data_IF_589555910829
#
_entry.id   IF_589555910829
#
_cell.length_a   1.000
_cell.length_b   1.000
_cell.length_c   1.000
_cell.angle_alpha   90.00
_cell.angle_beta   90.00
_cell.angle_gamma   90.00
#
_symmetry.space_group_name_H-M   'P 1'
#
loop_
_entity.id
_entity.type
_entity.pdbx_description
1 polymer ?
#
# COMPACT_ATOMS: atom_id res chain seq x y z
N UNK A 1 1.63 12.91 -26.84
CA UNK A 1 0.69 12.89 -25.82
C UNK A 1 1.35 13.12 -24.24
N UNK A 2 0.72 14.06 -23.39
CA UNK A 2 0.88 14.22 -22.22
C UNK A 2 0.15 12.92 -21.64
N UNK A 3 0.67 12.82 -20.08
CA UNK A 3 0.28 11.79 -19.75
C UNK A 3 -1.10 11.29 -19.23
N UNK A 4 -1.80 12.74 -18.75
CA UNK A 4 -2.95 13.17 -18.59
C UNK A 4 -4.39 13.08 -19.97
N UNK A 5 -3.55 13.58 -20.95
CA UNK A 5 -4.51 13.18 -22.41
C UNK A 5 -4.45 11.57 -22.59
N UNK A 6 -3.72 11.02 -22.59
CA UNK A 6 -3.66 9.32 -22.57
C UNK A 6 -5.09 8.95 -21.53
N UNK A 7 -4.94 9.26 -19.98
CA UNK A 7 -5.59 8.90 -19.16
C UNK A 7 -7.45 9.70 -19.30
N UNK A 8 -7.27 10.27 -20.15
CA UNK A 8 -9.01 10.96 -20.51
C UNK A 8 -9.43 10.07 -21.77
N UNK A 9 -8.60 10.15 -22.89
CA UNK A 9 -8.73 9.24 -24.12
C UNK A 9 -9.21 7.63 -23.58
N UNK A 10 -8.67 7.11 -22.57
CA UNK A 10 -9.12 6.28 -21.91
C UNK A 10 -10.35 5.87 -20.67
N UNK A 11 -10.58 6.77 -20.43
CA UNK A 11 -11.33 6.98 -19.12
C UNK A 11 -12.45 7.72 -19.58
N UNK A 12 -13.27 8.13 -20.52
CA UNK A 12 -14.00 8.83 -21.43
C UNK A 12 -14.72 7.68 -22.28
N UNK A 13 -16.01 7.67 -21.45
CA UNK A 13 -17.07 6.63 -22.22
C UNK A 13 -17.95 7.86 -23.20
N UNK A 14 -18.81 6.87 -24.24
CA UNK A 14 -19.66 7.79 -25.03
C UNK A 14 -20.21 8.59 -24.33
N UNK A 15 -20.28 9.40 -24.39
CA UNK A 15 -21.37 10.86 -23.25
C UNK A 15 -20.46 12.26 -23.28
N UNK A 16 -21.42 13.58 -23.03
CA UNK A 16 -21.02 14.53 -22.99
C UNK A 16 -20.01 14.79 -21.43
N UNK A 17 -18.70 15.75 -22.11
CA UNK A 17 -17.62 15.62 -20.99
C UNK A 17 -18.41 16.58 -19.36
N UNK A 18 -18.41 16.00 -18.43
CA UNK A 18 -19.11 16.28 -17.18
C UNK A 18 -17.51 16.74 -16.41
N UNK A 19 -17.73 17.65 -15.64
CA UNK A 19 -16.50 18.63 -15.16
C UNK A 19 -16.32 17.80 -13.56
N UNK A 20 -15.65 16.23 -13.75
CA UNK A 20 -15.77 15.54 -12.64
C UNK A 20 -14.31 16.00 -12.07
N UNK A 21 -14.09 16.17 -10.72
CA UNK A 21 -12.49 15.95 -10.47
C UNK A 21 -12.28 14.55 -9.85
N UNK A 22 -11.26 13.77 -10.36
CA UNK A 22 -11.06 12.50 -10.33
C UNK A 22 -9.80 11.93 -9.69
N UNK A 23 -9.84 11.50 -8.06
CA UNK A 23 -8.69 10.56 -7.31
C UNK A 23 -8.69 9.70 -8.21
N UNK A 24 -6.92 9.53 -8.08
CA UNK A 24 -6.26 8.00 -8.73
C UNK A 24 -5.93 7.67 -7.81
N UNK A 25 -6.34 6.45 -7.48
CA UNK A 25 -5.47 5.76 -6.26
C UNK A 25 -3.92 5.05 -6.94
N UNK A 26 -2.85 5.03 -6.56
CA UNK A 26 -1.85 4.44 -7.35
C UNK A 26 -0.76 3.52 -6.21
N UNK A 27 -0.47 2.22 -6.58
CA UNK A 27 1.08 1.75 -5.66
C UNK A 27 1.80 2.82 -5.81
N UNK A 28 2.37 2.54 -4.25
CA UNK A 28 3.78 2.80 -4.27
C UNK A 28 5.14 2.98 -4.77
N UNK A 29 4.94 2.42 -6.22
CA UNK A 29 5.55 2.30 -7.35
C UNK A 29 5.48 3.80 -8.12
N UNK A 30 4.54 4.58 -8.19
CA UNK A 30 4.11 5.87 -9.03
C UNK A 30 4.33 7.11 -8.07
N UNK A 31 5.06 7.17 -6.55
CA UNK A 31 4.67 8.02 -5.87
C UNK A 31 6.43 9.22 -6.37
N UNK A 32 6.91 8.94 -7.67
CA UNK A 32 8.03 9.70 -7.47
C UNK A 32 7.80 11.23 -7.87
N UNK A 33 8.66 12.28 -7.48
CA UNK A 33 8.35 13.52 -7.43
C UNK A 33 8.00 14.18 -8.33
N UNK A 34 8.35 13.90 -10.27
CA UNK A 34 7.81 14.11 -11.10
C UNK A 34 6.57 13.41 -11.45
N UNK A 35 6.16 12.53 -10.94
CA UNK A 35 4.57 12.52 -11.38
C UNK A 35 3.80 13.24 -10.12
N UNK A 36 4.55 13.34 -8.70
CA UNK A 36 3.71 14.34 -8.12
C UNK A 36 3.44 15.54 -8.62
N UNK A 37 4.96 16.08 -8.92
CA UNK A 37 4.61 17.79 -9.99
C UNK A 37 3.60 17.80 -10.98
N UNK A 38 3.69 16.94 -11.86
CA UNK A 38 2.53 16.46 -12.90
C UNK A 38 1.23 16.56 -12.62
N UNK A 39 1.06 16.00 -11.50
CA UNK A 39 -0.75 16.18 -10.80
C UNK A 39 -0.38 17.84 -10.36
N UNK A 40 0.50 18.43 -9.71
CA UNK A 40 0.23 19.38 -9.36
C UNK A 40 0.11 20.63 -10.34
N UNK A 41 0.32 20.29 -11.59
CA UNK A 41 0.26 21.31 -12.52
C UNK A 41 -0.53 21.17 -13.51
N UNK A 42 -2.27 20.88 -13.11
CA UNK A 42 -3.05 20.97 -13.30
C UNK A 42 -4.45 20.62 -12.11
N UNK A 43 -5.86 21.23 -12.61
CA UNK A 43 -6.79 21.29 -11.23
C UNK A 43 -7.40 19.94 -11.34
N UNK A 44 -7.53 19.06 -11.96
CA UNK A 44 -8.93 18.27 -12.50
C UNK A 44 -7.89 16.45 -11.46
N UNK A 45 -7.27 16.10 -11.84
CA UNK A 45 -6.68 14.63 -11.36
C UNK A 45 -6.18 15.14 -9.80
N UNK A 46 -6.63 14.39 -8.97
CA UNK A 46 -5.74 14.25 -7.59
C UNK A 46 -5.30 13.27 -7.55
N UNK A 47 -4.28 12.30 -6.61
CA UNK A 47 -3.94 11.34 -6.21
C UNK A 47 -3.70 10.82 -5.14
N UNK A 48 -3.82 9.66 -4.71
CA UNK A 48 -3.56 9.04 -3.31
C UNK A 48 -2.42 8.08 -3.68
N UNK A 49 -1.98 8.02 -3.16
CA UNK A 49 -0.59 6.99 -3.21
C UNK A 49 0.50 6.45 -1.77
N UNK A 50 1.00 5.69 -1.60
CA UNK A 50 1.72 5.16 -0.26
C UNK A 50 3.18 5.84 -0.75
N UNK A 51 3.75 6.34 0.30
CA UNK A 51 5.22 6.50 0.73
C UNK A 51 5.92 5.54 1.18
N UNK A 52 7.09 5.18 0.23
CA UNK A 52 8.08 4.02 1.00
C UNK A 52 8.52 4.43 2.49
N UNK A 53 9.07 3.45 2.99
CA UNK A 53 9.51 3.46 4.16
C UNK A 53 10.98 4.26 4.42
N UNK A 54 11.71 4.19 2.85
CA UNK A 54 12.66 4.36 2.81
C UNK A 54 12.72 5.85 2.16
N UNK A 55 11.28 6.52 1.95
CA UNK A 55 11.21 7.90 1.85
C UNK A 55 10.78 8.98 2.95
N UNK A 56 10.38 8.44 3.63
CA UNK A 56 9.79 9.22 4.98
C UNK A 56 11.25 9.50 5.99
N UNK A 57 10.60 10.95 6.21
CA UNK A 57 11.73 11.39 6.94
C UNK A 57 11.58 12.42 8.12
N UNK A 58 11.26 12.10 9.79
CA UNK A 58 10.70 13.28 10.70
C UNK A 58 11.01 14.82 9.91
N UNK A 59 12.03 14.79 9.29
CA UNK A 59 12.83 16.10 8.81
C UNK A 59 12.02 16.61 8.01
N UNK A 60 11.40 15.52 6.70
CA UNK A 60 10.49 16.22 6.28
C UNK A 60 9.36 17.34 6.08
N UNK A 61 8.82 16.69 7.36
CA UNK A 61 7.44 17.13 8.07
C UNK A 61 7.56 19.07 8.26
N UNK A 62 6.71 19.64 7.48
CA UNK A 62 6.39 20.56 7.70
C UNK A 62 5.36 21.04 8.44
N UNK A 63 4.48 20.52 8.76
CA UNK A 63 2.69 20.74 9.96
C UNK A 63 2.40 19.16 10.02
N UNK A 64 2.05 19.11 11.34
CA UNK A 64 1.50 18.17 11.67
C UNK A 64 0.21 18.08 12.06
N UNK A 65 -0.72 17.73 11.99
CA UNK A 65 -2.34 17.81 12.71
C UNK A 65 -2.18 17.03 14.35
N UNK A 66 -3.36 17.43 15.20
CA UNK A 66 -3.76 16.29 15.90
C UNK A 66 -4.08 14.76 15.64
N UNK A 67 -3.58 13.93 16.24
CA UNK A 67 -3.86 12.68 16.14
C UNK A 67 -5.69 12.45 16.51
N UNK A 68 -5.85 11.12 14.70
CA UNK A 68 -7.60 11.19 15.34
C UNK A 68 -7.65 9.64 15.27
N UNK A 69 -8.57 8.78 16.10
CA UNK A 69 -8.34 7.21 15.33
C UNK A 69 -9.55 7.15 14.20
N UNK A 70 -8.76 6.01 13.39
CA UNK A 70 -9.12 5.80 12.14
C UNK A 70 -10.43 4.76 12.52
N UNK A 71 -11.55 5.62 11.30
CA UNK A 71 -13.17 5.62 11.33
C UNK A 71 -13.14 3.88 11.05
N UNK A 72 -12.66 3.40 10.47
CA UNK A 72 -12.61 1.71 10.27
C UNK A 72 -11.58 1.15 10.37
N UNK A 73 -10.81 1.39 11.44
CA UNK A 73 -9.72 0.15 11.75
C UNK A 73 -8.69 0.77 12.84
N UNK A 74 -7.86 -0.26 13.17
CA UNK A 74 -7.32 0.25 14.16
C UNK A 74 -5.69 0.51 14.13
N UNK A 75 -6.19 2.19 13.51
CA UNK A 75 -5.29 2.29 13.87
C UNK A 75 -5.03 4.07 14.27
N UNK A 76 -4.48 4.91 14.91
CA UNK A 76 -4.36 6.11 14.57
C UNK A 76 -3.52 7.26 13.48
N UNK A 77 -4.49 7.87 12.67
CA UNK A 77 -4.50 8.89 11.96
C UNK A 77 -3.71 10.37 12.58
N UNK A 78 -2.43 10.92 11.69
CA UNK A 78 -2.47 12.31 12.02
C UNK A 78 -1.86 12.79 10.27
N UNK A 79 -2.82 14.36 10.21
CA UNK A 79 -2.83 15.01 8.63
C UNK A 79 -1.49 15.80 8.79
N UNK A 80 -0.57 15.74 7.82
CA UNK A 80 0.43 15.94 7.53
C UNK A 80 0.49 16.92 6.35
N UNK A 81 1.83 17.42 6.61
CA UNK A 81 2.28 18.37 5.29
C UNK A 81 3.93 18.18 5.16
N UNK A 82 4.00 17.18 4.33
CA UNK A 82 5.28 17.03 3.98
C UNK A 82 6.34 17.53 2.50
N UNK A 83 8.11 17.72 2.85
CA UNK A 83 8.55 18.12 1.81
C UNK A 83 9.01 16.75 1.28
N UNK A 84 9.26 16.58 0.12
CA UNK A 84 9.87 16.06 -0.73
C UNK A 84 10.72 16.26 -1.83
N UNK A 85 12.13 15.84 -1.95
CA UNK A 85 13.08 15.95 -2.71
C UNK A 85 12.80 15.57 -3.99
N UNK A 86 13.08 15.97 -5.18
CA UNK A 86 13.30 15.01 -6.81
C UNK A 86 14.77 14.45 -6.60
N UNK A 87 15.12 13.72 -6.57
CA UNK A 87 16.26 12.91 -7.27
C UNK A 87 17.06 13.26 -8.47
N UNK A 88 16.01 13.34 -9.84
CA UNK A 88 16.54 14.09 -10.88
C UNK A 88 16.94 15.17 -10.61
N UNK A 89 16.42 16.08 -9.65
CA UNK A 89 16.57 17.58 -10.04
C UNK A 89 17.16 18.62 -8.40
N UNK A 90 18.50 18.40 -8.52
CA UNK A 90 18.80 18.26 -7.34
C UNK A 90 18.69 19.41 -6.61
N UNK A 91 18.03 19.49 -4.92
CA UNK A 91 17.48 20.64 -4.44
C UNK A 91 15.97 20.92 -4.99
N UNK A 92 15.26 20.63 -5.80
CA UNK A 92 14.03 20.93 -5.60
C UNK A 92 12.97 20.17 -4.84
N UNK A 93 12.13 21.04 -4.38
CA UNK A 93 11.29 20.58 -3.31
C UNK A 93 9.82 20.86 -4.00
N UNK A 94 8.97 19.93 -3.32
CA UNK A 94 7.34 19.95 -3.75
C UNK A 94 6.95 19.27 -1.68
N UNK A 95 5.67 20.11 -1.85
CA UNK A 95 4.94 19.98 -0.79
C UNK A 95 4.07 19.09 -1.22
N UNK A 96 3.22 18.31 -0.01
CA UNK A 96 2.65 17.29 -0.40
C UNK A 96 1.58 17.15 0.83
N UNK A 97 0.36 16.71 1.10
CA UNK A 97 -0.59 16.43 1.71
C UNK A 97 0.06 14.74 2.08
N UNK A 98 0.20 14.71 3.28
CA UNK A 98 0.37 13.42 3.58
C UNK A 98 0.01 12.68 5.09
N UNK A 99 -0.99 11.30 5.01
CA UNK A 99 -1.45 10.72 6.55
C UNK A 99 -1.17 9.89 6.35
N UNK A 100 -0.24 10.16 7.95
CA UNK A 100 0.48 9.42 8.68
C UNK A 100 -0.26 8.26 9.20
N UNK A 101 -0.18 6.79 9.15
CA UNK A 101 -0.92 5.85 9.97
C UNK A 101 0.19 4.75 10.90
N UNK A 102 -0.39 5.65 12.41
CA UNK A 102 0.29 4.32 13.40
C UNK A 102 -0.99 3.18 13.76
N UNK A 103 -0.48 2.34 12.73
CA UNK A 103 -1.74 1.15 13.44
C UNK A 103 -0.94 0.33 14.41
N UNK A 104 -2.22 -0.25 15.30
CA UNK A 104 -1.94 -0.35 16.51
C UNK A 104 -0.98 -1.54 17.03
N UNK A 105 -0.57 -2.17 15.76
CA UNK A 105 0.66 -3.33 15.93
C UNK A 105 1.38 -2.96 15.96
N UNK A 106 1.62 -1.42 15.65
CA UNK A 106 2.92 -1.11 15.94
C UNK A 106 3.73 -0.43 14.45
N UNK A 107 3.27 -0.84 13.25
CA UNK A 107 3.90 -0.20 11.49
C UNK A 107 2.93 0.73 11.27
N UNK A 108 4.08 1.77 10.98
CA UNK A 108 3.90 2.78 10.20
C UNK A 108 3.54 3.03 8.89
N UNK A 109 2.60 3.47 8.06
CA UNK A 109 2.57 3.69 6.64
C UNK A 109 2.29 5.26 6.93
N UNK A 110 2.59 5.76 5.51
CA UNK A 110 2.71 7.19 4.88
C UNK A 110 1.23 7.12 3.50
N UNK A 111 0.67 8.04 3.62
CA UNK A 111 0.12 7.90 2.44
C UNK A 111 0.28 9.19 1.70
N UNK A 112 0.65 9.75 0.06
CA UNK A 112 0.22 10.77 0.19
C UNK A 112 -1.34 11.28 -0.64
N UNK A 113 -1.11 12.53 -0.67
CA UNK A 113 -2.56 12.69 -1.75
C UNK A 113 -2.59 14.32 -1.79
N UNK A 114 -3.05 14.62 -2.94
CA UNK A 114 -3.58 16.49 -3.19
C UNK A 114 -4.92 16.71 -3.02
N UNK A 115 -5.84 15.60 -2.46
CA UNK A 115 -6.80 15.96 -2.21
C UNK A 115 -7.01 17.09 -1.09
N UNK A 116 -7.83 18.15 -1.17
CA UNK A 116 -7.93 18.57 0.17
C UNK A 116 -8.52 18.36 1.45
N UNK A 117 -8.19 18.34 2.60
CA UNK A 117 -8.72 18.18 3.54
C UNK A 117 -10.36 18.80 4.26
N UNK A 118 -10.24 19.92 3.51
CA UNK A 118 -11.58 20.56 3.83
C UNK A 118 -12.97 19.63 3.06
N UNK A 119 -12.56 18.91 1.75
CA UNK A 119 -13.37 18.35 1.55
C UNK A 119 -12.84 16.53 1.67
N UNK A 120 -11.97 16.17 1.63
CA UNK A 120 -12.04 14.80 2.37
C UNK A 120 -11.16 14.23 3.15
N UNK A 121 -11.83 13.78 4.51
CA UNK A 121 -11.26 13.73 5.79
C UNK A 121 -9.82 12.53 5.50
N UNK A 122 -9.01 12.66 6.62
CA UNK A 122 -8.18 11.29 6.33
C UNK A 122 -8.29 10.15 6.05
N UNK A 123 -9.59 9.54 7.14
CA UNK A 123 -9.85 7.84 7.37
C UNK A 123 -10.72 7.64 6.07
N UNK A 124 -11.18 8.79 5.37
CA UNK A 124 -11.73 8.65 3.49
C UNK A 124 -10.64 8.56 2.90
N UNK A 125 -9.39 9.06 2.71
CA UNK A 125 -8.44 9.34 2.05
C UNK A 125 -7.51 7.81 2.17
N UNK A 126 -7.50 7.33 3.56
CA UNK A 126 -6.90 6.08 4.04
C UNK A 126 -7.66 5.06 3.52
N UNK A 127 -8.84 5.04 3.78
CA UNK A 127 -10.07 3.85 3.20
C UNK A 127 -9.96 3.98 1.36
N UNK A 128 -9.93 4.41 0.84
CA UNK A 128 -10.03 4.47 -0.18
C UNK A 128 -8.70 4.20 -0.93
N UNK A 129 -7.47 4.36 -0.14
CA UNK A 129 -6.43 4.00 -0.66
C UNK A 129 -6.01 2.26 -0.41
N UNK A 130 -6.78 1.69 0.36
CA UNK A 130 -6.86 0.27 1.32
C UNK A 130 -8.48 -0.62 0.23
N UNK A 131 -8.99 0.33 0.18
CA UNK A 131 -10.39 -0.19 -1.09
C UNK A 131 -9.59 -0.47 -2.52
N UNK A 132 -8.92 0.11 -2.76
CA UNK A 132 -7.47 -0.29 -4.06
C UNK A 132 -7.15 -1.65 -4.13
N UNK A 133 -7.25 -2.53 -3.16
CA UNK A 133 -6.93 -4.04 -2.87
C UNK A 133 -8.06 -4.64 -3.71
N UNK A 134 -9.17 -4.13 -2.95
CA UNK A 134 -10.71 -5.22 -3.16
C UNK A 134 -10.81 -4.88 -4.91
N UNK A 135 -10.47 -3.39 -4.91
CA UNK A 135 -11.35 -2.75 -6.59
C UNK A 135 -10.37 -3.37 -7.82
N UNK A 136 -9.22 -3.55 -7.74
CA UNK A 136 -7.65 -3.90 -8.64
C UNK A 136 -7.60 -5.23 -8.19
N UNK A 137 -7.18 -5.42 -7.51
CA UNK A 137 -6.70 -6.76 -7.17
C UNK A 137 -8.09 -8.37 -7.04
N UNK A 138 -8.88 -7.81 -6.62
CA UNK A 138 -10.81 -8.42 -6.79
C UNK A 138 -11.28 -8.61 -8.00
N UNK A 139 -10.89 -7.61 -9.04
CA UNK A 139 -11.23 -7.85 -10.44
C UNK A 139 -9.84 -8.64 -10.59
N UNK A 140 -8.57 -8.30 -11.17
CA UNK A 140 -7.72 -9.44 -11.70
C UNK A 140 -7.94 -10.93 -11.25
N UNK A 141 -7.91 -11.14 -9.41
CA UNK A 141 -8.22 -12.05 -9.03
C UNK A 141 -10.04 -12.71 -9.87
N UNK A 142 -10.51 -11.96 -10.20
CA UNK A 142 -12.20 -12.64 -10.75
C UNK A 142 -11.78 -12.97 -12.35
N UNK A 143 -11.14 -11.72 -12.74
CA UNK A 143 -10.86 -12.24 -14.01
C UNK A 143 -9.68 -13.19 -14.55
N UNK A 144 -8.82 -13.61 -13.73
CA UNK A 144 -8.27 -14.77 -13.78
C UNK A 144 -8.92 -16.25 -12.79
N UNK A 145 -10.19 -15.92 -12.16
CA UNK A 145 -10.92 -16.64 -11.79
C UNK A 145 -12.02 -17.52 -13.15
N UNK A 146 -12.39 -16.38 -13.94
CA UNK A 146 -13.42 -16.45 -15.10
C UNK A 146 -12.42 -17.12 -16.56
N UNK A 147 -11.09 -16.68 -16.14
CA UNK A 147 -10.29 -17.28 -17.09
C UNK A 147 -9.72 -18.41 -16.85
N UNK A 148 -10.39 -19.23 -15.47
CA UNK A 148 -9.93 -20.48 -15.38
C UNK A 148 -8.61 -21.30 -14.83
N UNK A 149 -7.58 -19.96 -14.94
CA UNK A 149 -6.22 -19.91 -14.65
C UNK A 149 -6.00 -21.26 -12.94
N UNK A 150 -6.86 -20.93 -12.01
CA UNK A 150 -6.25 -21.52 -10.61
C UNK A 150 -7.41 -21.36 -10.04
N UNK A 151 -8.90 -21.98 -10.86
CA UNK A 151 -9.64 -22.27 -9.28
C UNK A 151 -9.81 -23.10 -8.84
N UNK A 152 -9.81 -23.38 -7.12
CA UNK A 152 -10.31 -24.23 -6.61
C UNK A 152 -11.68 -23.41 -5.65
N UNK A 153 -12.91 -23.94 -5.89
CA UNK A 153 -14.24 -24.23 -4.92
C UNK A 153 -13.94 -24.93 -3.65
N UNK A 154 -13.31 -23.98 -2.60
CA UNK A 154 -13.30 -24.71 -1.52
C UNK A 154 -14.60 -24.35 -0.57
N UNK A 155 -15.39 -24.89 -0.30
CA UNK A 155 -16.56 -24.43 0.62
C UNK A 155 -16.23 -23.49 1.89
N UNK A 156 -16.05 -22.52 2.00
CA UNK A 156 -15.43 -21.57 3.84
C UNK A 156 -14.42 -20.93 3.84
N UNK A 157 -13.72 -20.48 3.70
CA UNK A 157 -12.38 -19.70 4.21
C UNK A 157 -12.47 -20.07 5.40
N UNK A 158 -11.89 -21.01 6.16
CA UNK A 158 -11.26 -21.02 7.75
C UNK A 158 -10.27 -20.33 7.64
N UNK A 159 -10.48 -19.36 9.19
CA UNK A 159 -9.30 -18.58 9.26
C UNK A 159 -8.42 -19.32 10.11
N UNK A 160 -7.22 -19.59 9.75
CA UNK A 160 -6.52 -20.64 10.53
C UNK A 160 -4.95 -20.05 10.99
N UNK A 161 -4.44 -20.53 12.01
CA UNK A 161 -2.89 -19.92 12.50
C UNK A 161 -2.10 -20.17 11.15
N UNK A 162 -1.00 -19.77 10.98
CA UNK A 162 0.08 -20.02 10.48
C UNK A 162 1.53 -20.40 11.55
N UNK A 163 0.80 -21.64 11.63
CA UNK A 163 2.18 -21.97 12.59
C UNK A 163 3.72 -21.64 12.37
N UNK A 164 4.12 -21.61 10.98
CA UNK A 164 5.31 -21.59 10.62
C UNK A 164 5.40 -19.77 11.13
N UNK A 165 5.03 -19.15 10.54
CA UNK A 165 5.07 -17.18 10.76
C UNK A 165 5.27 -16.62 11.94
N UNK A 166 4.53 -17.59 12.97
CA UNK A 166 4.31 -17.44 14.22
C UNK A 166 5.52 -18.33 15.48
N UNK A 167 5.97 -19.35 14.81
CA UNK A 167 7.54 -19.90 15.17
C UNK A 167 8.20 -18.73 14.59
N UNK A 168 8.50 -18.44 13.48
CA UNK A 168 9.66 -17.62 13.10
C UNK A 168 9.47 -16.46 13.70
N UNK A 169 8.62 -15.59 13.98
CA UNK A 169 8.36 -14.19 15.14
C UNK A 169 8.86 -14.51 16.26
N UNK A 170 8.47 -15.79 17.08
CA UNK A 170 9.00 -16.15 18.11
C UNK A 170 10.93 -16.08 18.03
N UNK A 171 11.09 -16.88 17.40
CA UNK A 171 12.84 -17.21 16.69
C UNK A 171 13.27 -15.39 16.43
N UNK A 172 12.58 -15.06 15.91
CA UNK A 172 13.19 -13.09 15.51
C UNK A 172 13.23 -12.79 16.69
N UNK A 173 12.24 -12.97 17.66
CA UNK A 173 12.38 -11.75 18.87
C UNK A 173 13.37 -12.47 19.90
N UNK A 174 13.30 -13.82 19.69
CA UNK A 174 15.02 -14.20 20.56
C UNK A 174 15.89 -14.08 20.22
N UNK A 175 16.37 -14.03 18.91
CA UNK A 175 17.28 -13.24 18.11
C UNK A 175 17.68 -11.58 18.34
N UNK A 176 16.54 -10.98 18.27
CA UNK A 176 16.19 -9.21 18.50
C UNK A 176 16.42 -9.70 20.09
N UNK A 177 16.57 -10.23 20.71
CA UNK A 177 16.54 -9.59 22.36
C UNK A 177 17.92 -10.38 23.08
N UNK A 178 18.51 -10.97 22.19
CA UNK A 178 20.24 -11.05 22.63
C UNK A 178 20.98 -10.30 22.18
N UNK A 179 20.53 -9.69 20.58
CA UNK A 179 21.20 -9.03 20.19
C UNK A 179 21.36 -7.15 21.16
N UNK A 180 19.88 -6.84 21.26
CA UNK A 180 19.29 -6.15 22.62
C UNK A 180 20.07 -6.27 23.76
N UNK A 181 21.04 -7.13 24.17
CA UNK A 181 21.90 -7.10 25.41
C UNK A 181 22.88 -6.85 24.66
N UNK A 182 23.75 -7.48 24.12
CA UNK A 182 24.85 -7.22 23.59
C UNK A 182 24.92 -5.59 23.20
N UNK A 183 23.91 -4.90 22.48
CA UNK A 183 24.25 -3.33 22.58
C UNK A 183 23.59 -2.90 23.60
N UNK A 184 23.27 -3.20 24.74
CA UNK A 184 22.79 -2.12 25.77
C UNK A 184 23.80 -0.97 26.03
N UNK A 185 24.73 -1.35 25.96
CA UNK A 185 25.80 -0.26 26.47
C UNK A 185 25.59 1.08 25.85
N UNK A 186 26.00 0.76 24.68
CA UNK A 186 25.51 1.80 23.29
C UNK A 186 24.08 2.74 23.35
N UNK A 187 22.94 2.38 23.79
CA UNK A 187 21.89 2.21 23.67
C UNK A 187 21.22 3.78 23.98
N UNK A 188 21.74 3.74 25.60
CA UNK A 188 22.01 5.67 26.18
C UNK A 188 22.63 6.24 25.63
N UNK A 189 23.70 6.22 24.78
CA UNK A 189 24.44 6.96 24.15
C UNK A 189 23.95 7.54 22.96
N UNK A 190 23.36 6.58 21.76
CA UNK A 190 22.62 6.29 20.85
C UNK A 190 21.17 7.22 21.12
N UNK A 191 20.54 7.23 22.43
CA UNK A 191 19.61 7.65 22.56
C UNK A 191 19.49 8.86 22.92
N UNK A 192 20.32 9.33 24.12
CA UNK A 192 20.79 10.65 24.14
C UNK A 192 20.93 11.92 22.86
N UNK A 193 22.00 11.36 21.72
CA UNK A 193 22.16 11.75 21.00
C UNK A 193 20.73 11.86 19.73
N UNK A 194 19.69 11.19 19.89
CA UNK A 194 18.35 10.81 19.22
C UNK A 194 17.42 12.03 19.88
N UNK A 195 17.72 12.29 21.03
CA UNK A 195 16.83 12.96 21.94
C UNK A 195 17.07 14.60 21.74
N UNK A 196 18.35 14.93 21.61
CA UNK A 196 18.81 16.33 20.92
C UNK A 196 18.67 16.22 19.39
N UNK A 197 18.60 15.47 18.94
CA UNK A 197 18.02 15.47 17.44
C UNK A 197 16.67 16.02 17.30
N UNK A 198 15.99 14.96 18.23
CA UNK A 198 14.15 15.21 17.95
C UNK A 198 14.18 16.69 18.73
N UNK A 199 14.80 16.99 19.49
CA UNK A 199 14.67 18.43 19.94
C UNK A 199 15.08 19.22 18.58
N UNK A 200 16.20 19.45 18.06
CA UNK A 200 16.46 20.03 16.60
C UNK A 200 15.62 20.30 15.72
N UNK A 201 14.94 18.69 15.38
CA UNK A 201 13.99 18.69 14.29
C UNK A 201 12.92 19.43 14.52
N UNK A 202 12.46 19.42 15.83
CA UNK A 202 11.27 20.42 15.96
C UNK A 202 11.51 21.84 15.58
N UNK A 203 12.54 22.28 16.50
CA UNK A 203 12.72 23.51 16.02
C UNK A 203 12.97 24.01 14.52
N UNK A 204 13.61 23.24 13.68
CA UNK A 204 13.43 22.96 12.51
C UNK A 204 12.42 22.95 11.54
N UNK A 205 11.18 22.14 11.90
CA UNK A 205 10.26 22.27 11.96
C UNK A 205 9.42 23.67 11.76
N UNK A 206 9.90 24.51 12.70
CA UNK A 206 9.30 25.96 12.93
C UNK A 206 9.46 26.52 11.76
N UNK A 207 10.55 26.70 11.43
CA UNK A 207 10.85 27.60 9.95
C UNK A 207 10.74 26.66 8.39
N UNK A 208 10.17 25.70 8.69
CA UNK A 208 9.90 24.89 7.47
C UNK A 208 8.32 25.20 7.48
N UNK A 209 7.74 25.39 8.23
CA UNK A 209 5.74 26.04 8.36
C UNK A 209 6.14 27.50 7.96
N UNK A 210 7.07 28.20 8.32
CA UNK A 210 6.55 29.93 7.89
C UNK A 210 7.62 29.39 7.02
N UNK A 211 8.41 29.25 6.18
CA UNK A 211 9.22 28.86 4.67
C UNK A 211 7.98 29.04 3.47
N UNK A 212 8.18 29.80 2.29
CA UNK A 212 7.52 29.59 1.48
C UNK A 212 8.26 28.77 0.04
N UNK A 213 7.68 28.02 -0.68
CA UNK A 213 8.40 27.04 -1.76
C UNK A 213 8.03 27.35 -2.85
N UNK A 214 9.10 27.83 -3.84
CA UNK A 214 8.05 28.91 -4.83
C UNK A 214 9.24 27.69 -6.32
N UNK A 215 8.80 27.43 -7.16
CA UNK A 215 9.58 26.86 -8.20
C UNK A 215 10.57 25.97 -8.02
N UNK A 216 10.02 25.34 -6.56
CA UNK A 216 10.85 24.15 -5.90
C UNK A 216 11.89 24.63 -5.11
N UNK A 217 11.93 25.77 -5.02
CA UNK A 217 12.99 26.40 -3.99
C UNK A 217 12.35 26.83 -2.89
N UNK A 218 13.21 26.71 -1.47
CA UNK A 218 12.43 27.19 -0.11
C UNK A 218 13.29 28.76 -0.29
N UNK A 219 11.95 29.48 0.23
CA UNK A 219 12.59 31.10 0.36
C UNK A 219 12.20 31.68 2.26
N UNK A 220 12.98 32.07 2.48
CA UNK A 220 12.79 32.59 3.74
C UNK A 220 14.03 33.54 4.20
N UNK A 221 13.58 34.16 4.86
CA UNK A 221 14.11 35.34 5.11
C UNK A 221 16.05 35.10 5.98
N UNK A 222 16.78 36.25 5.52
CA UNK A 222 18.11 36.01 5.76
C UNK A 222 18.50 35.11 6.90
N UNK A 223 18.20 36.04 7.77
CA UNK A 223 18.33 35.62 9.33
C UNK A 223 17.99 34.23 9.94
N UNK A 224 16.47 34.15 9.35
CA UNK A 224 16.30 32.62 9.78
C UNK A 224 16.82 31.41 8.89
N UNK A 225 17.13 31.97 7.39
CA UNK A 225 17.70 31.29 6.48
C UNK A 225 19.07 30.69 7.48
N UNK A 226 19.82 31.63 7.85
CA UNK A 226 21.39 31.62 8.43
C UNK A 226 20.39 30.22 9.87
N UNK A 227 20.02 30.67 10.54
CA UNK A 227 19.51 29.48 11.58
C UNK A 227 19.13 28.33 11.45
N UNK A 228 18.33 28.37 9.67
CA UNK A 228 18.00 26.96 9.58
C UNK A 228 19.20 26.22 9.20
N UNK A 229 20.18 26.60 8.40
CA UNK A 229 21.24 26.23 8.02
C UNK A 229 22.34 25.78 9.53
N UNK A 230 22.44 26.79 10.52
CA UNK A 230 23.00 26.26 11.51
C UNK A 230 22.42 25.07 12.31
N UNK A 231 21.07 24.77 12.75
CA UNK A 231 20.24 23.79 12.97
C UNK A 231 20.89 22.43 12.24
N UNK A 232 20.75 22.30 11.18
CA UNK A 232 21.07 21.58 9.92
C UNK A 232 22.62 21.05 9.76
N UNK A 233 23.51 21.86 10.23
CA UNK A 233 24.73 21.25 10.66
C UNK A 233 24.91 20.71 11.84
N UNK A 234 24.40 21.11 12.89
CA UNK A 234 23.61 20.59 14.43
C UNK A 234 23.70 18.80 14.13
N UNK A 235 22.36 18.70 13.35
CA UNK A 235 21.56 17.59 13.23
C UNK A 235 22.67 16.97 12.25
N UNK A 236 23.37 17.30 11.33
CA UNK A 236 24.38 16.75 10.62
C UNK A 236 25.89 15.87 11.78
N UNK A 237 26.47 16.69 12.84
CA UNK A 237 27.14 16.96 13.65
C UNK A 237 26.72 15.68 14.19
N UNK A 238 25.65 15.35 14.98
CA UNK A 238 25.02 14.67 15.81
C UNK A 238 25.11 13.13 15.25
N UNK A 239 24.23 13.13 13.99
CA UNK A 239 24.00 12.09 13.44
C UNK A 239 25.55 11.33 13.27
N UNK A 240 26.43 12.14 12.67
CA UNK A 240 28.17 11.62 13.06
C UNK A 240 28.64 11.51 13.54
N UNK A 241 27.99 11.63 15.36
CA UNK A 241 28.41 11.17 16.64
C UNK A 241 27.92 10.04 16.75
N UNK A 242 26.41 9.62 16.02
CA UNK A 242 25.82 8.17 16.09
C UNK A 242 26.54 6.83 15.43
N UNK A 243 26.67 7.64 14.58
CA UNK A 243 27.95 6.51 13.42
C UNK A 243 29.20 6.52 13.82
N UNK A 244 29.64 6.77 14.44
CA UNK A 244 31.04 6.99 15.44
C UNK A 244 30.56 5.90 16.73
N UNK A 245 29.38 6.40 17.40
CA UNK A 245 28.79 5.19 18.90
C UNK A 245 28.85 3.93 17.92
N UNK A 246 28.38 3.58 16.70
CA UNK A 246 27.97 2.58 16.25
C UNK A 246 29.05 2.14 15.46
N UNK A 247 30.02 2.72 15.09
CA UNK A 247 31.32 1.99 14.31
C UNK A 247 31.89 0.58 15.03
N UNK A 248 32.15 0.50 16.10
CA UNK A 248 32.52 -0.46 16.82
C UNK A 248 31.87 -1.83 16.61
N UNK A 249 30.32 -1.55 16.39
CA UNK A 249 29.45 -3.19 16.01
C UNK A 249 28.77 -2.90 15.28
N UNK A 250 28.94 -2.32 14.31
CA UNK A 250 28.43 -1.66 13.09
C UNK A 250 27.78 -3.26 12.55
N UNK A 251 28.01 -3.92 12.05
CA UNK A 251 27.46 -5.65 11.60
C UNK A 251 26.78 -5.77 12.74
N UNK A 252 26.63 -6.10 13.94
CA UNK A 252 25.52 -6.14 15.15
C UNK A 252 24.19 -5.16 14.83
N UNK A 253 24.64 -3.93 14.47
CA UNK A 253 23.45 -3.19 14.22
C UNK A 253 22.83 -3.34 13.25
N UNK A 254 23.69 -3.55 12.08
CA UNK A 254 23.12 -3.78 10.64
C UNK A 254 22.17 -5.34 10.63
N UNK A 255 22.46 -5.93 11.43
CA UNK A 255 22.03 -7.31 12.00
C UNK A 255 20.56 -7.37 12.58
N UNK A 256 20.78 -6.32 13.90
CA UNK A 256 19.64 -5.91 14.25
C UNK A 256 18.28 -5.36 13.69
N UNK A 257 18.90 -4.24 12.85
CA UNK A 257 17.57 -3.48 12.05
C UNK A 257 17.15 -4.70 10.70
N UNK A 258 18.04 -5.82 10.40
CA UNK A 258 17.21 -6.27 9.59
C UNK A 258 16.28 -8.07 9.80
N UNK A 259 16.63 -8.09 11.55
CA UNK A 259 15.94 -8.63 12.06
C UNK A 259 14.31 -8.01 12.36
N UNK A 260 14.52 -7.05 13.09
CA UNK A 260 13.66 -6.37 13.26
C UNK A 260 12.63 -5.49 12.01
N UNK A 261 13.22 -5.54 11.17
CA UNK A 261 12.46 -4.94 10.07
C UNK A 261 11.45 -6.52 9.35
N UNK A 262 12.46 -7.97 9.10
CA UNK A 262 12.13 -9.39 9.00
C UNK A 262 10.44 -9.71 10.18
N UNK A 263 11.13 -9.42 11.34
CA UNK A 263 9.60 -9.15 12.69
C UNK A 263 8.21 -8.16 12.07
N UNK A 264 8.97 -7.30 11.84
CA UNK A 264 7.98 -6.25 11.62
C UNK A 264 6.72 -6.63 10.28
N UNK A 265 7.60 -7.32 9.56
CA UNK A 265 7.54 -7.79 7.91
C UNK A 265 6.11 -9.23 8.43
N UNK A 266 6.07 -9.56 9.65
CA UNK A 266 5.72 -11.10 10.12
C UNK A 266 4.24 -10.70 10.17
N UNK A 267 4.11 -9.35 10.96
CA UNK A 267 3.27 -9.21 12.02
C UNK A 267 1.56 -8.91 11.10
N UNK A 268 0.81 -9.22 11.33
CA UNK A 268 -0.26 -9.63 10.54
C UNK A 268 -0.31 -10.23 9.76
N UNK A 269 0.61 -11.38 9.60
CA UNK A 269 0.37 -12.50 8.33
C UNK A 269 0.50 -13.76 9.25
N UNK A 270 -0.02 -13.70 10.96
CA UNK A 270 -0.06 -14.83 11.79
C UNK A 270 -1.26 -15.56 11.37
N UNK A 271 -2.22 -15.16 10.21
CA UNK A 271 -3.15 -15.56 9.93
C UNK A 271 -4.08 -16.38 8.57
N UNK A 272 -3.85 -17.47 7.98
CA UNK A 272 -4.30 -17.62 6.66
C UNK A 272 -5.06 -17.95 6.71
N UNK A 273 -5.74 -17.96 5.76
CA UNK A 273 -7.00 -18.36 5.09
C UNK A 273 -6.51 -20.14 3.94
N UNK A 274 -7.30 -21.07 5.00
CA UNK A 274 -7.08 -22.55 4.19
C UNK A 274 -8.12 -22.82 3.27
N UNK A 275 -7.92 -23.26 2.22
CA UNK A 275 -9.11 -23.23 1.33
C UNK A 275 -9.14 -24.76 1.32
N UNK A 276 -9.99 -25.28 1.50
CA UNK A 276 -10.46 -26.89 0.96
C UNK A 276 -10.25 -27.32 -0.17
N UNK A 277 -9.59 -27.69 -0.26
CA UNK A 277 -9.17 -28.34 -2.11
C UNK A 277 -9.55 -29.69 -2.56
N UNK A 278 -10.21 -30.33 -1.80
CA UNK A 278 -10.65 -31.95 -2.25
C UNK A 278 -11.42 -31.56 -3.24
N UNK A 279 -12.31 -30.88 -2.82
CA UNK A 279 -13.93 -31.48 -3.44
C UNK A 279 -13.88 -30.48 -4.67
N UNK A 280 -13.00 -29.48 -4.86
CA UNK A 280 -12.81 -28.89 -6.68
C UNK A 280 -12.09 -29.85 -7.04
N UNK A 281 -10.70 -30.06 -6.43
CA UNK A 281 -10.20 -31.34 -7.85
C UNK A 281 -11.08 -32.16 -7.99
N UNK A 282 -11.95 -32.85 -7.21
CA UNK A 282 -13.47 -33.65 -7.89
C UNK A 282 -14.27 -33.38 -8.90
N UNK A 283 -14.89 -31.94 -8.36
CA UNK A 283 -15.45 -31.00 -9.80
C UNK A 283 -14.62 -30.43 -10.77
N UNK A 284 -13.56 -30.56 -10.72
CA UNK A 284 -12.67 -29.97 -12.28
C UNK A 284 -12.70 -31.71 -13.12
N UNK A 285 -12.28 -33.17 -12.36
CA UNK A 285 -12.96 -34.31 -13.44
C UNK A 285 -14.32 -33.73 -14.25
N UNK A 286 -15.48 -33.47 -13.11
CA UNK A 286 -17.00 -33.58 -13.86
C UNK A 286 -16.47 -32.29 -14.91
N UNK A 287 -16.03 -31.05 -14.49
CA UNK A 287 -16.06 -30.01 -15.29
C UNK A 287 -15.33 -30.24 -16.94
N UNK A 288 -14.24 -30.70 -16.66
CA UNK A 288 -13.36 -31.24 -17.51
C UNK A 288 -14.16 -32.15 -18.77
N UNK A 289 -14.57 -33.36 -18.04
CA UNK A 289 -15.28 -34.27 -18.74
C UNK A 289 -16.52 -33.75 -19.63
N UNK A 290 -17.58 -32.77 -19.09
CA UNK A 290 -18.22 -32.34 -19.69
C UNK A 290 -17.68 -31.21 -20.81
N UNK A 291 -16.77 -30.50 -20.93
CA UNK A 291 -16.38 -29.69 -21.64
C UNK A 291 -15.88 -30.37 -22.74
N UNK A 292 -15.73 -31.64 -22.45
CA UNK A 292 -14.79 -32.47 -23.80
C UNK A 292 -16.04 -32.95 -24.44
N UNK A 293 -16.72 -33.02 -23.81
CA UNK A 293 -18.55 -33.73 -24.81
C UNK A 293 -19.17 -32.92 -25.13
N UNK A 294 -19.14 -31.73 -25.04
CA UNK A 294 -19.36 -30.70 -25.31
C UNK A 294 -18.59 -30.35 -26.66
N UNK A 295 -17.17 -30.16 -26.65
CA UNK A 295 -16.44 -30.12 -27.68
C UNK A 295 -16.65 -31.35 -28.96
N UNK A 296 -16.70 -32.56 -28.59
CA UNK A 296 -16.74 -33.62 -29.23
C UNK A 296 -18.09 -33.81 -30.44
N UNK A 297 -19.42 -32.94 -29.05
CA UNK A 297 -20.68 -32.81 -29.88
C UNK A 297 -20.60 -31.65 -30.55
N UNK A 298 -20.47 -30.99 -30.17
CA UNK A 298 -20.05 -29.65 -31.41
C UNK A 298 -19.11 -30.07 -32.57
N UNK A 299 -17.95 -30.60 -32.10
CA UNK A 299 -17.52 -31.27 -33.79
C UNK A 299 -18.47 -32.10 -34.78
N UNK A 300 -18.76 -33.31 -33.83
CA UNK A 300 -19.99 -33.97 -34.48
C UNK A 300 -21.27 -33.32 -35.35
N UNK A 301 -22.43 -32.22 -34.39
CA UNK A 301 -23.27 -31.37 -34.65
C UNK A 301 -22.81 -30.32 -36.05
N UNK A 302 -21.61 -29.65 -35.62
CA UNK A 302 -21.26 -28.86 -36.49
C UNK A 302 -20.26 -29.26 -37.58
N UNK A 303 -19.53 -29.95 -37.15
CA UNK A 303 -18.55 -30.05 -38.68
C UNK A 303 -17.28 -29.18 -38.49
N UNK A 304 -16.56 -29.59 -37.38
CA UNK A 304 -15.63 -28.39 -37.02
C UNK A 304 -15.37 -27.16 -37.04
N UNK A 305 -16.73 -26.29 -37.42
CA UNK A 305 -16.72 -25.01 -36.64
C UNK A 305 -16.49 -24.70 -34.78
N UNK A 306 -15.85 -23.61 -35.06
CA UNK A 306 -15.63 -23.50 -33.59
C UNK A 306 -16.79 -22.49 -32.84
N UNK A 307 -17.75 -23.26 -31.85
CA UNK A 307 -18.83 -22.64 -30.94
C UNK A 307 -17.82 -21.95 -29.61
N UNK A 308 -18.80 -20.67 -29.17
CA UNK A 308 -18.40 -20.34 -28.07
C UNK A 308 -18.92 -21.09 -26.95
N UNK A 309 -17.92 -21.77 -26.03
CA UNK A 309 -18.52 -22.50 -25.12
C UNK A 309 -19.35 -21.88 -24.24
N UNK A 310 -18.53 -20.82 -24.23
CA UNK A 310 -19.37 -19.80 -23.10
C UNK A 310 -20.86 -19.20 -23.34
N UNK A 311 -20.73 -18.90 -24.41
CA UNK A 311 -22.50 -18.95 -25.15
C UNK A 311 -23.29 -19.70 -24.87
N UNK A 312 -22.54 -21.53 -25.06
CA UNK A 312 -23.33 -22.47 -25.20
C UNK A 312 -23.94 -22.91 -23.63
N UNK A 313 -23.51 -22.70 -22.95
CA UNK A 313 -23.57 -22.83 -21.33
C UNK A 313 -24.33 -21.94 -20.92
N UNK A 314 -24.24 -21.00 -20.79
CA UNK A 314 -25.34 -19.32 -20.73
C UNK A 314 -26.40 -19.82 -21.33
N UNK A 315 -26.77 -20.20 -22.52
CA UNK A 315 -27.90 -20.29 -23.00
C UNK A 315 -28.29 -21.85 -22.77
N UNK A 316 -27.98 -22.93 -21.96
CA UNK A 316 -28.44 -24.02 -21.80
C UNK A 316 -29.03 -23.35 -20.16
N UNK A 317 -28.03 -22.86 -19.40
CA UNK A 317 -28.76 -22.16 -18.15
C UNK A 317 -29.71 -21.15 -17.97
N UNK A 318 -30.00 -20.75 -19.59
CA UNK A 318 -31.20 -19.75 -19.28
C UNK A 318 -32.43 -20.28 -20.15
N UNK A 319 -32.32 -21.49 -20.40
CA UNK A 319 -33.13 -22.69 -20.77
C UNK A 319 -34.60 -22.54 -19.62
N UNK A 320 -35.69 -22.53 -20.50
CA UNK A 320 -37.05 -22.63 -19.54
C UNK A 320 -37.05 -23.88 -19.08
N UNK A 321 -37.11 -24.24 -18.19
CA UNK A 321 -36.69 -25.86 -17.31
C UNK A 321 -38.53 -25.66 -16.33
N UNK A 322 -39.26 -26.95 -16.78
CA UNK A 322 -40.17 -27.25 -16.14
C UNK A 322 -39.66 -28.51 -14.94
N UNK A 323 -39.79 -28.08 -13.70
CA UNK A 323 -39.27 -28.73 -12.67
C UNK A 323 -40.48 -29.50 -11.91
N UNK A 324 -40.66 -30.53 -12.77
CA UNK A 324 -41.67 -31.73 -12.02
C UNK A 324 -41.53 -32.48 -10.73
N UNK A 325 -41.87 -32.35 -9.54
CA UNK A 325 -41.55 -32.74 -9.10
C UNK A 325 -42.12 -34.36 -8.59
N UNK A 326 -41.34 -35.56 -8.62
CA UNK A 326 -41.62 -36.68 -8.76
C UNK A 326 -41.32 -37.32 -7.05
N UNK A 327 -42.63 -38.39 -7.03
CA UNK A 327 -42.81 -38.89 -5.70
C UNK A 327 -41.32 -40.00 -5.13
N UNK A 328 -40.50 -39.99 -6.17
CA UNK A 328 -39.24 -41.09 -5.85
C UNK A 328 -38.73 -40.01 -4.93
N UNK A 329 -38.42 -40.13 -3.78
CA UNK A 329 -37.50 -39.69 -2.81
C UNK A 329 -35.90 -40.33 -3.21
N UNK A 330 -34.80 -39.90 -3.52
CA UNK A 330 -33.78 -40.30 -3.82
C UNK A 330 -33.17 -40.96 -2.19
N UNK A 331 -32.98 -41.92 -2.04
CA UNK A 331 -32.46 -42.50 -0.27
C UNK A 331 -30.91 -42.10 -1.01
N UNK A 332 -30.40 -40.76 -0.20
CA UNK A 332 -29.31 -40.68 0.14
C UNK A 332 -28.08 -41.54 1.01
#
# INVERSE_FOLDING_TARGET
MSLFQKIEKALEGPGSELPVNRAIVMDAANNSVRTLRAFAAQDKYHYITSLDDNQWNPRNIRAEGKPQRYHYGEATLSDCEIELKDSQDEGYLITSRAIKIEWDYGKRTVILTSLDPAIVGTSEVVKAYFDRWPNEELQFRSMKKVACLNRVTGYGKQQQEDRNVVEKQKELQRKISTLRKTLSELFPAIQEQETKISRLVKEERKFREISRIENGHRILPKKEQERFQEIGREIAKRQRAIKKIMEPQKHEFKRLRKLEREWLRLQGKEKVYSVDVELDEIMTFYRVSLVNIYCYLAYELFGKRSISMNRLVHSILHMPALVEETSEMKKV
#
